data_IF_733992643411
#
_entry.id   IF_733992643411
#
_cell.length_a   1.000
_cell.length_b   1.000
_cell.length_c   1.000
_cell.angle_alpha   90.00
_cell.angle_beta   90.00
_cell.angle_gamma   90.00
#
_symmetry.space_group_name_H-M   'P 1'
#
loop_
_entity.id
_entity.type
_entity.pdbx_description
1 polymer ?
#
# COMPACT_ATOMS: atom_id res chain seq x y z
N UNK A 1 -12.59 -13.19 17.31
CA UNK A 1 -11.17 -14.54 17.17
C UNK A 1 -10.96 -14.97 18.29
N UNK A 2 -9.90 -16.02 18.23
CA UNK A 2 -9.88 -16.79 19.12
C UNK A 2 -8.77 -16.28 19.98
N UNK A 3 -7.99 -15.71 19.87
CA UNK A 3 -6.80 -15.02 20.43
C UNK A 3 -7.10 -13.69 20.82
N UNK A 4 -7.78 -12.96 20.42
CA UNK A 4 -8.89 -11.20 20.93
C UNK A 4 -9.29 -11.73 21.65
N UNK A 5 -10.41 -12.75 21.64
CA UNK A 5 -11.34 -13.17 22.73
C UNK A 5 -11.07 -14.36 23.73
N UNK A 6 -9.45 -14.45 24.01
CA UNK A 6 -9.02 -15.67 24.56
C UNK A 6 -9.42 -15.46 26.07
N UNK A 7 -9.21 -14.44 27.22
CA UNK A 7 -10.02 -14.23 28.42
C UNK A 7 -11.34 -14.48 28.11
N UNK A 8 -12.09 -13.67 27.49
CA UNK A 8 -13.74 -14.34 27.29
C UNK A 8 -14.15 -14.90 27.16
N UNK A 9 -13.09 -16.37 26.47
CA UNK A 9 -13.81 -17.99 26.82
C UNK A 9 -13.19 -18.68 27.32
N UNK A 10 -11.78 -18.49 27.87
CA UNK A 10 -10.83 -19.39 28.79
C UNK A 10 -10.74 -18.77 29.83
N UNK A 11 -10.70 -17.92 30.37
CA UNK A 11 -10.79 -17.15 31.89
C UNK A 11 -9.45 -16.59 31.89
N UNK A 12 -9.34 -15.81 32.97
CA UNK A 12 -8.24 -14.57 32.82
C UNK A 12 -7.03 -15.00 32.59
N UNK A 13 -6.27 -14.02 31.98
CA UNK A 13 -4.72 -14.55 31.06
C UNK A 13 -3.71 -13.47 31.45
N UNK A 14 -2.86 -13.77 30.91
CA UNK A 14 -1.54 -13.13 30.84
C UNK A 14 -0.97 -12.85 29.17
N UNK A 15 -1.52 -11.54 28.76
CA UNK A 15 -1.29 -11.05 27.43
C UNK A 15 0.32 -10.10 27.44
N UNK A 16 1.60 -10.73 26.91
CA UNK A 16 2.57 -10.10 26.75
C UNK A 16 2.66 -9.45 25.27
N UNK A 17 2.94 -8.16 25.41
CA UNK A 17 3.36 -7.79 24.10
C UNK A 17 5.00 -7.78 23.32
N UNK A 18 5.31 -7.94 22.40
CA UNK A 18 6.49 -7.56 22.13
C UNK A 18 6.63 -6.52 20.98
N UNK A 19 6.33 -5.57 21.68
CA UNK A 19 6.60 -3.77 21.53
C UNK A 19 7.75 -3.37 20.86
N UNK A 20 9.19 -4.04 20.62
CA UNK A 20 10.33 -3.74 19.91
C UNK A 20 10.60 -4.81 18.49
N UNK A 21 10.71 -3.60 17.58
CA UNK A 21 10.88 -4.78 15.96
C UNK A 21 12.36 -3.88 15.69
N UNK A 22 13.30 -5.43 15.56
CA UNK A 22 14.44 -5.01 14.71
C UNK A 22 14.20 -4.62 13.31
N UNK A 23 13.15 -4.91 12.53
CA UNK A 23 13.07 -5.11 11.10
C UNK A 23 12.87 -3.91 9.97
N UNK A 24 12.20 -2.85 11.13
CA UNK A 24 12.13 -1.64 9.94
C UNK A 24 12.16 -0.30 10.41
N UNK A 25 12.58 0.30 9.43
CA UNK A 25 12.91 2.05 9.93
C UNK A 25 11.61 2.68 10.51
N UNK A 26 11.69 3.42 11.47
CA UNK A 26 10.49 3.90 12.39
C UNK A 26 9.64 4.68 11.76
N UNK A 27 10.11 5.32 10.94
CA UNK A 27 8.80 5.84 9.90
C UNK A 27 7.89 4.68 9.26
N UNK A 28 8.56 3.65 8.44
CA UNK A 28 7.92 2.92 8.21
C UNK A 28 6.72 2.27 8.95
N UNK A 29 7.76 1.64 10.30
CA UNK A 29 7.03 0.87 11.32
C UNK A 29 5.80 1.70 11.97
N UNK A 30 5.74 3.23 12.40
CA UNK A 30 4.97 3.61 12.11
C UNK A 30 3.51 4.01 11.61
N UNK A 31 3.68 4.03 9.68
CA UNK A 31 2.81 4.05 9.04
C UNK A 31 1.76 2.64 9.38
N UNK A 32 2.70 1.76 8.96
CA UNK A 32 2.00 0.34 8.86
C UNK A 32 1.58 0.24 10.33
N UNK A 33 1.91 0.41 11.56
CA UNK A 33 0.85 0.12 12.55
C UNK A 33 -0.13 0.82 13.19
N UNK A 34 -0.23 2.27 12.37
CA UNK A 34 -1.21 3.28 12.61
C UNK A 34 -1.93 2.59 11.51
N UNK A 35 -1.68 2.40 10.13
CA UNK A 35 -2.69 1.66 9.60
C UNK A 35 -3.38 0.75 9.89
N UNK A 36 -2.51 -0.44 10.28
CA UNK A 36 -2.98 -2.08 10.84
C UNK A 36 -4.20 -1.44 11.89
N UNK A 37 -3.78 -0.80 12.85
CA UNK A 37 -4.78 -0.23 14.34
C UNK A 37 -5.98 0.49 14.30
N UNK A 38 -6.29 0.99 12.74
CA UNK A 38 -7.14 1.54 12.51
C UNK A 38 -8.39 0.36 12.23
N UNK A 39 -8.38 -0.67 12.49
CA UNK A 39 -9.30 -1.93 12.75
C UNK A 39 -9.17 -2.09 14.36
N UNK A 40 -10.31 -1.82 14.82
CA UNK A 40 -10.21 -1.71 16.62
C UNK A 40 -10.36 -3.58 17.13
N UNK A 41 -10.74 -3.92 16.21
CA UNK A 41 -10.29 -5.62 16.31
C UNK A 41 -9.18 -5.93 16.67
N UNK A 42 -8.07 -5.28 16.18
CA UNK A 42 -6.42 -5.27 16.14
C UNK A 42 -6.29 -5.04 17.59
N UNK A 43 -5.11 -6.08 18.24
CA UNK A 43 -4.44 -5.67 19.79
C UNK A 43 -3.48 -4.44 19.45
N UNK A 44 -4.01 -3.73 20.64
CA UNK A 44 -3.25 -2.37 20.17
C UNK A 44 -2.10 -2.29 20.80
N UNK A 45 -0.93 -2.22 19.97
CA UNK A 45 0.41 -2.36 20.01
C UNK A 45 1.20 -1.03 19.48
N UNK A 46 2.42 -0.56 20.61
CA UNK A 46 2.66 0.59 20.22
C UNK A 46 4.42 0.32 19.47
N UNK A 47 4.48 -0.47 18.40
CA UNK A 47 5.44 -0.67 17.90
C UNK A 47 6.70 0.06 17.45
N UNK A 48 8.06 -0.22 18.57
CA UNK A 48 8.88 0.69 18.01
C UNK A 48 10.43 0.41 17.45
N UNK A 49 11.09 1.13 16.61
CA UNK A 49 12.18 0.50 16.07
C UNK A 49 13.59 1.21 16.25
N UNK A 50 14.24 0.79 16.73
CA UNK A 50 15.70 1.40 17.58
C UNK A 50 17.21 1.82 15.60
N UNK A 51 16.41 1.54 14.32
CA UNK A 51 17.16 1.89 13.70
C UNK A 51 17.59 3.26 13.15
N UNK A 52 18.26 3.63 12.20
CA UNK A 52 18.28 5.36 11.61
C UNK A 52 17.15 5.18 11.09
N UNK A 53 16.07 6.59 10.91
CA UNK A 53 15.55 6.85 10.16
C UNK A 53 15.87 6.96 8.50
N UNK A 54 14.91 6.49 7.38
CA UNK A 54 15.02 6.77 6.26
C UNK A 54 13.78 7.59 5.38
N UNK A 55 14.19 8.48 4.81
CA UNK A 55 14.28 9.91 4.01
C UNK A 55 12.87 8.76 3.19
N UNK A 56 11.72 8.77 3.07
CA UNK A 56 10.60 8.64 2.23
C UNK A 56 10.34 6.84 2.34
N UNK A 57 10.86 6.04 3.32
CA UNK A 57 10.94 5.27 3.85
C UNK A 57 9.40 4.57 3.28
N UNK A 58 8.40 4.81 2.91
CA UNK A 58 7.15 4.90 1.94
C UNK A 58 6.74 5.55 0.46
N UNK A 59 6.99 5.39 -0.60
CA UNK A 59 6.83 6.31 -1.65
C UNK A 59 5.85 5.37 -2.02
N UNK A 60 4.79 6.33 -2.74
CA UNK A 60 3.79 6.25 -3.91
C UNK A 60 3.90 6.48 -5.00
N UNK A 61 4.06 5.77 -6.17
CA UNK A 61 3.85 5.97 -7.18
C UNK A 61 2.98 5.64 -8.35
N UNK A 62 2.68 7.06 -8.81
CA UNK A 62 1.25 6.88 -9.76
C UNK A 62 1.65 6.92 -11.38
N UNK A 63 1.60 5.77 -11.84
CA UNK A 63 1.01 5.88 -13.04
C UNK A 63 0.06 6.12 -14.43
N UNK A 64 0.03 6.50 -15.47
CA UNK A 64 -1.14 6.75 -15.80
C UNK A 64 -1.87 5.70 -16.31
N UNK A 65 -1.46 4.70 -16.81
CA UNK A 65 -2.05 3.26 -17.06
C UNK A 65 -1.67 1.82 -16.69
N UNK A 66 -2.34 0.87 -16.33
CA UNK A 66 -1.72 -0.33 -16.19
C UNK A 66 -0.15 -0.41 -16.93
N UNK A 67 -0.22 -0.36 -17.81
CA UNK A 67 1.08 -0.80 -18.76
C UNK A 67 2.34 -0.35 -18.39
N UNK A 68 1.89 0.51 -18.06
CA UNK A 68 3.36 1.56 -17.52
C UNK A 68 3.82 1.18 -15.60
N UNK A 69 2.83 0.20 -15.27
CA UNK A 69 3.52 -0.39 -14.06
C UNK A 69 4.97 -1.16 -14.32
N UNK A 70 4.85 -2.13 -15.29
CA UNK A 70 6.25 -2.68 -15.27
C UNK A 70 7.55 -1.62 -15.41
N UNK A 71 7.10 -0.79 -16.10
CA UNK A 71 8.23 0.84 -16.28
C UNK A 71 8.23 1.18 -15.21
N UNK A 72 7.40 1.67 -14.47
CA UNK A 72 7.64 1.82 -12.95
C UNK A 72 8.33 0.93 -12.15
N UNK A 73 8.22 -0.13 -11.99
CA UNK A 73 8.77 -1.30 -11.11
C UNK A 73 10.32 -1.23 -11.74
N UNK A 74 10.68 -1.07 -13.22
CA UNK A 74 11.98 -1.19 -13.67
C UNK A 74 12.61 -0.22 -13.04
N UNK A 75 12.31 1.44 -13.26
CA UNK A 75 13.03 2.51 -13.15
C UNK A 75 13.19 2.62 -10.89
N UNK A 76 12.01 1.71 -10.71
CA UNK A 76 12.93 1.98 -9.24
C UNK A 76 13.95 0.76 -8.50
N UNK A 77 13.55 -0.40 -9.72
CA UNK A 77 14.73 -1.44 -9.55
C UNK A 77 15.88 -0.54 -10.13
N UNK A 78 16.56 0.06 -10.82
CA UNK A 78 17.55 0.98 -11.63
C UNK A 78 17.88 2.08 -9.97
N UNK A 79 16.56 2.77 -9.14
CA UNK A 79 17.34 3.56 -8.15
C UNK A 79 18.05 2.53 -7.42
N UNK A 80 16.94 1.49 -7.02
CA UNK A 80 17.57 0.23 -5.90
C UNK A 80 19.07 -0.10 -6.18
N UNK A 81 19.35 -0.23 -7.71
CA UNK A 81 20.72 -0.85 -7.87
C UNK A 81 22.16 0.21 -7.84
N UNK A 82 21.27 1.33 -8.68
CA UNK A 82 22.44 2.57 -8.12
C UNK A 82 22.75 2.79 -6.70
N UNK A 83 21.16 3.05 -5.44
CA UNK A 83 21.93 2.56 -3.88
C UNK A 83 22.75 1.98 -3.66
N UNK A 84 22.79 0.58 -4.17
CA UNK A 84 23.81 -0.81 -3.91
C UNK A 84 24.73 -0.18 -3.79
N UNK A 85 24.94 -0.47 -5.50
CA UNK A 85 26.22 0.24 -6.33
C UNK A 85 27.18 1.25 -5.22
N UNK A 86 27.23 2.23 -4.97
CA UNK A 86 27.48 3.51 -4.14
C UNK A 86 27.45 2.93 -3.26
N UNK A 87 27.02 2.21 -2.36
CA UNK A 87 27.11 1.38 -0.66
C UNK A 87 27.92 0.47 -1.11
N UNK A 88 28.22 0.01 -2.08
CA UNK A 88 28.94 -1.39 -2.18
C UNK A 88 28.54 -2.72 -1.76
N UNK A 89 26.92 -2.84 -1.82
CA UNK A 89 26.03 -3.86 -1.18
C UNK A 89 24.88 -4.11 -1.85
N UNK A 90 25.17 -5.45 -2.03
CA UNK A 90 24.06 -5.97 -2.83
C UNK A 90 22.50 -5.79 -1.85
N UNK A 91 21.61 -5.19 -2.72
CA UNK A 91 20.47 -5.19 -1.99
C UNK A 91 19.43 -6.23 -3.00
N UNK A 92 18.66 -6.82 -1.95
CA UNK A 92 17.31 -7.74 -1.44
C UNK A 92 16.04 -7.02 -2.16
N UNK A 93 15.45 -7.21 -2.87
CA UNK A 93 14.24 -7.09 -3.41
C UNK A 93 12.86 -7.75 -3.90
N UNK A 94 11.90 -7.42 -2.96
CA UNK A 94 10.35 -8.50 -2.93
C UNK A 94 9.77 -7.61 -3.82
N UNK A 95 9.56 -8.12 -4.95
CA UNK A 95 8.05 -7.80 -5.90
C UNK A 95 6.84 -8.63 -5.74
N UNK A 96 5.97 -7.78 -4.53
CA UNK A 96 5.16 -8.72 -3.92
C UNK A 96 3.69 -7.93 -4.44
N UNK A 97 2.72 -9.03 -4.38
CA UNK A 97 1.26 -8.72 -5.19
C UNK A 97 0.46 -9.73 -4.34
N UNK A 98 -0.89 -9.40 -4.67
CA UNK A 98 -2.52 -10.13 -4.11
C UNK A 98 -2.52 -11.24 -5.06
N UNK A 99 -2.12 -11.23 -6.26
CA UNK A 99 -2.50 -12.12 -7.17
C UNK A 99 -1.23 -12.90 -8.02
N UNK A 100 -1.15 -14.16 -8.39
CA UNK A 100 0.04 -14.60 -9.29
C UNK A 100 0.33 -13.97 -9.86
N UNK A 101 -1.03 -13.90 -11.47
CA UNK A 101 -0.59 -13.29 -12.25
C UNK A 101 0.15 -11.83 -12.61
N UNK A 102 -0.16 -10.88 -11.42
CA UNK A 102 1.13 -10.05 -11.72
C UNK A 102 2.35 -9.87 -11.33
N UNK A 103 3.07 -11.52 -11.49
CA UNK A 103 4.36 -11.31 -11.78
C UNK A 103 4.62 -10.90 -13.10
N UNK A 104 3.59 -11.07 -14.24
CA UNK A 104 3.59 -10.40 -15.17
C UNK A 104 4.06 -8.55 -15.04
N UNK A 105 4.46 -8.28 -14.17
CA UNK A 105 5.06 -7.01 -13.57
C UNK A 105 6.47 -7.27 -13.50
N UNK A 106 6.96 -8.52 -12.83
CA UNK A 106 8.17 -8.53 -12.74
C UNK A 106 9.21 -8.18 -14.05
N UNK A 107 10.18 -7.61 -13.79
CA UNK A 107 10.82 -7.04 -15.07
C UNK A 107 11.62 -8.34 -15.61
N UNK A 108 11.83 -8.23 -16.87
CA UNK A 108 12.82 -9.36 -17.69
C UNK A 108 14.01 -9.29 -17.45
N UNK A 109 14.79 -8.10 -17.77
CA UNK A 109 16.30 -7.67 -17.05
C UNK A 109 16.64 -6.53 -15.94
N UNK A 110 17.10 -6.89 -15.28
CA UNK A 110 17.81 -6.25 -13.93
C UNK A 110 19.36 -6.12 -14.06
N UNK A 111 20.22 -5.29 -13.16
CA UNK A 111 21.36 -5.55 -12.87
C UNK A 111 21.49 -6.04 -11.47
N UNK A 112 21.52 -7.72 -12.17
CA UNK A 112 21.86 -8.71 -10.78
C UNK A 112 23.38 -8.97 -9.94
N UNK A 113 23.82 -7.67 -10.57
CA UNK A 113 24.99 -7.77 -9.63
C UNK A 113 24.63 -6.94 -8.18
N UNK A 114 24.13 -5.70 -8.54
CA UNK A 114 23.89 -4.99 -6.90
C UNK A 114 22.34 -5.15 -7.17
N UNK A 115 21.41 -6.42 -7.44
CA UNK A 115 20.47 -6.74 -6.43
C UNK A 115 19.53 -8.27 -6.99
N UNK A 116 19.26 -8.82 -5.76
CA UNK A 116 18.20 -9.81 -6.11
C UNK A 116 17.17 -9.62 -5.92
N UNK A 117 16.16 -9.94 -7.55
CA UNK A 117 14.41 -9.58 -7.03
C UNK A 117 14.28 -10.84 -7.05
N UNK A 118 13.16 -10.96 -6.16
CA UNK A 118 12.21 -12.11 -5.80
C UNK A 118 10.63 -11.76 -6.15
N UNK A 119 9.32 -12.46 -7.37
CA UNK A 119 8.62 -11.98 -6.79
C UNK A 119 7.60 -13.16 -5.61
N UNK A 120 6.93 -12.74 -5.16
CA UNK A 120 5.96 -13.27 -4.19
C UNK A 120 4.65 -13.05 -4.13
N UNK A 121 3.22 -13.62 -3.61
CA UNK A 121 2.56 -13.43 -3.15
C UNK A 121 2.43 -12.98 -1.82
N UNK A 122 1.77 -11.80 -1.05
CA UNK A 122 2.00 -11.32 0.14
C UNK A 122 1.71 -12.55 0.92
N UNK A 123 0.88 -13.30 0.33
CA UNK A 123 0.71 -14.80 1.52
C UNK A 123 2.24 -15.40 1.64
N UNK A 124 2.44 -15.56 0.61
CA UNK A 124 3.56 -16.33 0.40
C UNK A 124 4.67 -16.03 1.37
N UNK A 125 4.86 -14.42 1.54
CA UNK A 125 5.72 -13.68 1.98
C UNK A 125 5.89 -13.89 3.30
N UNK A 126 4.73 -14.26 3.96
CA UNK A 126 4.83 -14.34 5.32
C UNK A 126 5.76 -15.40 6.49
N UNK A 127 6.73 -14.46 7.56
CA UNK A 127 8.00 -15.16 7.78
C UNK A 127 9.43 -14.16 7.03
N UNK A 128 9.28 -14.08 5.74
CA UNK A 128 10.46 -13.47 5.03
C UNK A 128 10.38 -11.98 4.90
N UNK A 129 11.91 -11.42 4.55
CA UNK A 129 11.95 -10.09 4.26
C UNK A 129 13.02 -9.58 3.66
N UNK A 130 12.60 -8.68 3.12
CA UNK A 130 13.42 -7.83 2.08
C UNK A 130 13.98 -6.83 2.41
N UNK A 131 15.52 -6.24 1.54
CA UNK A 131 15.93 -4.70 1.99
C UNK A 131 14.51 -3.90 1.70
N UNK A 132 14.18 -3.77 0.57
CA UNK A 132 13.39 -3.23 -0.37
C UNK A 132 11.71 -3.69 -0.78
N UNK A 133 10.97 -3.46 -0.72
CA UNK A 133 9.12 -4.13 -0.83
C UNK A 133 8.84 -3.25 -1.91
N UNK A 134 8.58 -3.99 -3.05
CA UNK A 134 7.82 -2.85 -3.98
C UNK A 134 6.70 -3.78 -4.74
N UNK A 135 5.27 -3.04 -4.27
CA UNK A 135 3.64 -3.55 -4.86
C UNK A 135 3.00 -2.78 -5.58
N UNK A 136 3.41 -3.31 -7.39
CA UNK A 136 2.96 -3.10 -8.29
C UNK A 136 1.54 -2.47 -8.49
N UNK A 137 0.78 -3.55 -7.99
CA UNK A 137 -0.91 -2.83 -8.54
C UNK A 137 -1.70 -2.70 -6.92
N UNK A 138 -1.28 -1.45 -6.43
CA UNK A 138 -2.35 -1.25 -5.42
C UNK A 138 -3.70 0.08 -5.97
N UNK A 139 -4.37 -0.72 -6.72
CA UNK A 139 -5.83 -0.15 -7.26
C UNK A 139 -6.88 -0.42 -6.80
N UNK A 140 -7.70 0.35 -7.23
CA UNK A 140 -9.43 -0.33 -6.26
C UNK A 140 -9.78 -0.78 -7.65
N UNK A 141 -9.14 -1.39 -8.64
CA UNK A 141 -9.49 -2.72 -8.70
C UNK A 141 -10.74 -3.53 -8.27
N UNK A 142 -11.49 -4.54 -8.89
CA UNK A 142 -11.93 -6.06 -8.03
C UNK A 142 -10.21 -6.53 -8.02
N UNK A 143 -9.54 -6.62 -8.56
CA UNK A 143 -8.75 -7.73 -8.62
C UNK A 143 -7.25 -6.88 -7.49
N UNK A 144 -7.62 -5.57 -7.01
CA UNK A 144 -7.02 -4.64 -6.82
C UNK A 144 -6.43 -4.87 -5.43
N UNK A 145 -5.57 -4.01 -4.56
CA UNK A 145 -5.12 -4.51 -3.39
C UNK A 145 -5.94 -3.18 -2.41
N UNK A 146 -6.83 -3.24 -1.87
CA UNK A 146 -7.22 -4.22 -1.28
C UNK A 146 -8.25 -5.03 -2.72
N UNK A 147 -8.37 -6.51 -2.12
CA UNK A 147 -9.17 -7.37 -3.26
C UNK A 147 -10.54 -6.96 -3.05
N UNK A 148 -12.08 -7.02 -3.73
CA UNK A 148 -13.30 -6.87 -3.52
C UNK A 148 -13.65 -8.32 -3.96
N UNK A 149 -13.25 -9.03 -4.16
CA UNK A 149 -13.47 -10.55 -4.34
C UNK A 149 -14.15 -10.83 -2.50
N UNK A 150 -15.19 -10.70 -2.61
CA UNK A 150 -15.98 -11.75 -1.35
C UNK A 150 -15.78 -13.18 -1.36
N UNK A 151 -15.30 -13.50 0.02
CA UNK A 151 -15.30 -14.64 0.74
C UNK A 151 -16.77 -15.28 0.68
N UNK A 152 -16.79 -17.08 0.08
CA UNK A 152 -17.72 -17.53 0.04
C UNK A 152 -18.67 -16.96 1.66
N UNK A 153 -20.29 -17.06 1.44
CA UNK A 153 -20.77 -16.53 2.37
C UNK A 153 -20.80 -18.36 3.21
N UNK A 154 -20.53 -18.98 2.61
CA UNK A 154 -20.62 -20.45 3.83
C UNK A 154 -19.16 -20.26 4.32
N UNK A 155 -17.91 -19.54 4.21
CA UNK A 155 -16.96 -19.26 4.28
C UNK A 155 -16.98 -18.12 5.92
N UNK A 156 -18.07 -16.87 5.85
CA UNK A 156 -18.64 -16.43 6.96
C UNK A 156 -18.92 -16.54 7.97
N UNK A 157 -19.36 -18.16 8.25
CA UNK A 157 -20.09 -18.98 9.17
C UNK A 157 -19.27 -19.57 10.14
N UNK A 158 -17.44 -20.20 9.14
CA UNK A 158 -16.39 -20.19 10.06
C UNK A 158 -15.55 -19.52 10.68
N UNK A 159 -16.06 -17.95 10.04
CA UNK A 159 -15.15 -16.72 10.66
C UNK A 159 -15.66 -16.71 12.03
N UNK A 160 -14.59 -16.00 13.62
CA UNK A 160 -15.37 -15.98 14.08
C UNK A 160 -15.92 -14.08 14.25
N UNK A 161 -17.10 -14.16 14.79
CA UNK A 161 -17.92 -12.73 14.89
C UNK A 161 -17.44 -11.69 13.75
N UNK A 162 -17.70 -12.26 12.47
CA UNK A 162 -17.83 -11.08 11.68
C UNK A 162 -16.80 -10.03 11.67
N UNK A 163 -15.35 -9.97 11.90
CA UNK A 163 -15.19 -8.27 11.29
C UNK A 163 -15.59 -7.17 10.94
N UNK A 164 -16.54 -6.12 11.36
CA UNK A 164 -17.44 -5.48 10.58
C UNK A 164 -16.74 -4.30 9.79
N UNK A 165 -15.17 -4.45 10.47
CA UNK A 165 -14.55 -2.91 9.49
C UNK A 165 -14.35 -3.55 8.15
N UNK A 166 -14.09 -2.31 7.32
CA UNK A 166 -14.30 -2.21 5.77
C UNK A 166 -12.77 -2.70 5.06
N UNK A 167 -12.88 -4.22 4.57
CA UNK A 167 -11.36 -4.84 4.38
C UNK A 167 -10.58 -5.17 5.39
N UNK A 168 -10.97 -5.65 6.33
CA UNK A 168 -10.50 -5.64 7.66
C UNK A 168 -9.12 -7.19 7.08
N UNK A 169 -8.97 -7.86 6.72
CA UNK A 169 -8.21 -8.95 6.08
C UNK A 169 -7.59 -8.55 5.19
N UNK A 170 -7.91 -8.11 3.99
CA UNK A 170 -6.95 -7.32 3.17
C UNK A 170 -6.16 -5.88 3.89
N UNK A 171 -6.44 -5.28 5.04
CA UNK A 171 -5.99 -4.46 5.78
C UNK A 171 -4.71 -4.80 6.17
N UNK A 172 -5.03 -6.26 7.08
CA UNK A 172 -3.83 -6.92 7.49
C UNK A 172 -2.80 -7.62 6.81
N UNK A 173 -3.16 -8.13 5.24
CA UNK A 173 -3.15 -8.28 4.27
C UNK A 173 -1.42 -7.58 3.88
N UNK A 174 -1.97 -5.81 3.46
CA UNK A 174 -1.49 -4.74 3.18
C UNK A 174 0.10 -5.03 4.43
N UNK A 175 -0.51 -4.82 5.67
CA UNK A 175 0.54 -4.63 6.58
C UNK A 175 1.42 -5.76 6.46
N UNK A 176 1.39 -7.04 6.12
CA UNK A 176 2.18 -8.22 6.30
C UNK A 176 3.05 -7.79 5.02
N UNK A 177 2.59 -6.83 3.94
CA UNK A 177 3.35 -6.59 2.62
C UNK A 177 4.32 -5.48 3.02
N UNK A 178 3.86 -4.34 3.67
CA UNK A 178 4.73 -3.46 4.15
C UNK A 178 5.78 -3.42 5.84
N UNK A 179 5.45 -4.78 6.12
CA UNK A 179 6.22 -5.21 6.81
C UNK A 179 7.33 -6.26 6.50
N UNK A 180 7.38 -6.51 5.02
CA UNK A 180 8.64 -7.18 4.53
C UNK A 180 9.31 -6.93 4.41
N UNK A 181 9.33 -5.25 4.26
CA UNK A 181 10.46 -4.43 3.80
C UNK A 181 11.43 -4.12 5.11
N UNK A 182 12.89 -4.29 5.64
CA UNK A 182 13.49 -3.41 6.50
C UNK A 182 14.31 -2.22 5.70
N UNK A 183 14.19 -1.66 4.51
CA UNK A 183 14.52 0.04 4.80
C UNK A 183 13.54 0.54 3.99
N UNK A 184 12.97 -0.21 2.55
CA UNK A 184 12.15 0.98 1.73
C UNK A 184 10.62 0.25 1.61
N UNK A 185 9.70 0.67 1.28
CA UNK A 185 8.72 0.37 -0.02
C UNK A 185 8.21 1.04 -0.48
N UNK A 186 7.74 0.61 -1.67
CA UNK A 186 7.03 1.53 -2.97
C UNK A 186 5.89 0.79 -3.39
N UNK A 187 4.59 1.69 -3.31
CA UNK A 187 3.97 1.23 -3.67
C UNK A 187 2.83 1.56 -5.20
N UNK A 188 2.76 1.05 -6.18
CA UNK A 188 2.72 1.97 -7.36
C UNK A 188 0.93 1.64 -7.49
N UNK A 189 0.65 2.37 -8.01
CA UNK A 189 -0.87 2.81 -8.20
C UNK A 189 -0.85 3.61 -9.57
N UNK A 190 -2.42 3.75 -10.34
CA UNK A 190 -2.83 3.52 -11.29
C UNK A 190 -3.32 5.04 -11.27
N UNK A 191 -3.36 6.07 -12.24
CA UNK A 191 -3.61 7.43 -12.25
C UNK A 191 -5.24 7.18 -12.31
N UNK A 192 -6.35 7.29 -12.13
CA UNK A 192 -7.86 7.03 -11.69
C UNK A 192 -7.57 5.61 -11.64
N UNK A 193 -7.38 4.74 -10.86
CA UNK A 193 -7.61 3.62 -9.75
C UNK A 193 -7.07 3.67 -8.87
N UNK A 194 -7.02 4.57 -7.75
CA UNK A 194 -6.40 4.57 -6.93
C UNK A 194 -6.78 3.40 -5.33
N UNK A 195 -6.19 3.06 -4.95
CA UNK A 195 -6.64 2.10 -3.81
C UNK A 195 -7.23 3.38 -2.75
N UNK A 196 -8.56 2.45 -2.19
CA UNK A 196 -8.42 3.26 -0.80
C UNK A 196 -7.73 3.51 0.26
N UNK A 197 -6.58 2.35 0.37
CA UNK A 197 -5.61 2.47 1.10
C UNK A 197 -4.66 3.17 0.50
N UNK A 198 -4.05 3.93 -0.56
CA UNK A 198 -3.86 4.70 -0.57
C UNK A 198 -3.94 6.40 -0.53
N UNK A 199 -5.28 6.55 -0.80
CA UNK A 199 -6.02 7.38 -0.12
C UNK A 199 -6.14 7.79 1.64
N UNK A 200 -6.30 6.50 2.35
CA UNK A 200 -5.82 6.49 3.21
C UNK A 200 -4.47 6.86 4.26
N UNK A 201 -3.39 6.40 3.29
CA UNK A 201 -2.20 6.65 3.40
C UNK A 201 -1.67 8.30 3.10
N UNK A 202 -2.22 9.24 2.13
CA UNK A 202 -2.23 10.15 1.82
C UNK A 202 -2.88 10.84 2.74
N UNK A 203 -3.80 10.75 3.18
CA UNK A 203 -4.85 11.45 4.25
C UNK A 203 -4.75 12.06 5.47
N UNK A 204 -4.06 10.39 6.01
CA UNK A 204 -3.56 10.45 7.76
C UNK A 204 -2.24 10.20 7.84
N UNK A 205 -1.32 9.96 6.54
CA UNK A 205 -0.06 9.87 6.97
C UNK A 205 0.86 11.32 6.00
N UNK A 206 0.15 11.60 5.54
CA UNK A 206 0.86 13.01 4.68
C UNK A 206 1.79 12.37 3.52
N UNK A 207 1.53 11.13 3.27
CA UNK A 207 2.63 10.50 2.35
C UNK A 207 2.39 11.42 0.96
N UNK A 208 3.58 11.68 -0.17
CA UNK A 208 3.26 12.08 -1.01
C UNK A 208 3.04 11.45 -2.05
N UNK A 209 2.56 11.56 -3.40
CA UNK A 209 2.56 10.76 -4.46
C UNK A 209 3.32 11.47 -5.84
N UNK A 210 4.10 10.43 -6.25
CA UNK A 210 5.02 10.44 -7.12
C UNK A 210 4.48 10.55 -8.79
N UNK A 211 5.07 11.11 -9.81
CA UNK A 211 4.70 10.29 -10.68
C UNK A 211 5.68 9.69 -11.10
N UNK A 212 5.15 8.75 -12.60
CA UNK A 212 6.25 7.98 -13.19
C UNK A 212 7.48 8.48 -13.39
N UNK A 213 7.72 9.65 -13.96
CA UNK A 213 9.01 10.63 -14.04
C UNK A 213 9.99 10.83 -12.37
N UNK A 214 8.66 10.53 -11.47
CA UNK A 214 9.69 11.16 -10.18
C UNK A 214 9.35 12.74 -9.76
N UNK A 215 8.58 13.21 -10.68
CA UNK A 215 8.30 14.71 -9.94
C UNK A 215 7.03 14.45 -8.85
N UNK A 216 6.78 15.56 -8.23
CA UNK A 216 5.37 15.33 -7.41
C UNK A 216 4.27 15.37 -8.21
N UNK A 217 3.09 14.53 -8.30
CA UNK A 217 1.74 14.71 -8.83
C UNK A 217 1.13 15.45 -7.89
N UNK A 218 0.36 15.73 -8.73
CA UNK A 218 -0.89 15.98 -8.42
C UNK A 218 -2.28 15.42 -7.32
N UNK A 219 -1.97 15.47 -6.17
CA UNK A 219 -2.71 14.53 -5.37
C UNK A 219 -4.11 14.89 -4.62
N UNK A 220 -4.98 15.59 -5.21
CA UNK A 220 -6.11 16.61 -4.53
C UNK A 220 -6.97 15.36 -4.66
N UNK A 221 -7.34 15.10 -3.31
CA UNK A 221 -8.11 14.18 -2.33
C UNK A 221 -8.91 15.02 -2.50
N UNK A 222 -10.74 14.19 -2.64
CA UNK A 222 -11.94 14.60 -2.84
C UNK A 222 -12.19 15.23 -1.17
N UNK A 223 -12.33 16.99 -1.20
CA UNK A 223 -13.14 16.90 0.24
C UNK A 223 -14.57 16.41 0.74
N UNK A 224 -15.21 16.35 -0.36
CA UNK A 224 -16.27 15.17 0.04
C UNK A 224 -16.49 13.76 1.13
N UNK A 225 -15.58 12.86 0.54
CA UNK A 225 -15.19 12.00 0.78
C UNK A 225 -14.34 11.37 1.23
N UNK A 226 -13.20 12.02 1.07
CA UNK A 226 -11.35 11.78 1.59
C UNK A 226 -11.09 10.22 1.17
N UNK A 227 -12.03 9.74 0.22
CA UNK A 227 -11.59 8.55 -0.06
C UNK A 227 -11.14 8.40 -1.59
N UNK A 228 -11.41 9.12 -2.64
CA UNK A 228 -11.17 9.45 -3.59
C UNK A 228 -9.98 10.78 -3.88
N UNK A 229 -9.56 10.62 -4.98
CA UNK A 229 -9.13 11.47 -5.72
C UNK A 229 -9.87 12.11 -6.54
N UNK A 230 -10.03 13.47 -6.97
CA UNK A 230 -10.32 14.42 -8.21
C UNK A 230 -9.75 14.36 -9.55
N UNK A 231 -10.77 14.13 -10.28
CA UNK A 231 -10.29 13.57 -12.06
C UNK A 231 -10.74 14.52 -12.97
N UNK A 232 -10.60 15.10 -13.75
CA UNK A 232 -10.33 15.76 -14.82
C UNK A 232 -11.98 15.11 -15.59
N UNK A 233 -13.05 15.73 -15.68
CA UNK A 233 -13.71 15.21 -16.47
C UNK A 233 -14.22 16.56 -17.63
N UNK A 234 -15.38 16.08 -18.98
CA UNK A 234 -15.26 17.11 -19.64
C UNK A 234 -17.11 17.12 -19.75
N UNK A 235 -18.04 18.15 -19.54
CA UNK A 235 -19.08 17.82 -19.82
C UNK A 235 -19.83 19.16 -20.85
N UNK A 236 -21.23 18.62 -21.35
CA UNK A 236 -21.48 20.32 -22.11
C UNK A 236 -21.19 21.36 -21.79
N UNK A 237 -21.25 21.68 -20.17
CA UNK A 237 -21.14 22.92 -19.68
C UNK A 237 -19.78 23.51 -19.52
N UNK A 238 -18.36 22.16 -20.40
CA UNK A 238 -16.96 22.55 -20.46
C UNK A 238 -16.04 21.40 -19.26
N UNK A 239 -14.98 21.79 -18.72
CA UNK A 239 -14.07 20.69 -18.07
C UNK A 239 -14.28 20.75 -16.38
N UNK A 240 -14.96 19.95 -15.64
CA UNK A 240 -14.60 19.81 -14.33
C UNK A 240 -13.82 18.69 -13.50
N UNK A 241 -13.83 18.99 -11.96
CA UNK A 241 -13.18 17.60 -11.43
C UNK A 241 -14.28 16.90 -11.20
N UNK A 242 -14.37 16.05 -10.86
CA UNK A 242 -14.81 14.54 -10.52
C UNK A 242 -14.41 13.55 -9.40
N UNK A 243 -14.92 13.50 -8.18
CA UNK A 243 -14.62 12.34 -7.36
C UNK A 243 -14.44 10.79 -8.22
N UNK A 244 -12.96 10.66 -8.07
CA UNK A 244 -13.00 9.00 -8.44
C UNK A 244 -13.82 7.93 -8.25
N UNK A 245 -14.54 8.30 -6.85
CA UNK A 245 -15.59 6.87 -6.15
C UNK A 245 -17.17 7.50 -6.61
N UNK A 246 -17.09 8.11 -8.07
CA UNK A 246 -19.05 7.94 -8.86
C UNK A 246 -18.79 6.86 -8.82
N UNK A 247 -20.38 6.22 -8.65
CA UNK A 247 -21.51 6.94 -8.43
C UNK A 247 -21.40 6.84 -6.98
N UNK A 248 -20.72 6.20 -5.90
CA UNK A 248 -20.79 5.82 -4.18
C UNK A 248 -20.28 8.02 -3.98
N UNK A 249 -19.93 8.84 -4.62
CA UNK A 249 -19.45 9.88 -4.34
C UNK A 249 -19.52 11.19 -5.59
N UNK A 250 -20.31 11.83 -5.70
CA UNK A 250 -21.17 12.76 -6.63
C UNK A 250 -20.36 14.52 -6.24
N UNK A 251 -19.19 14.49 -5.63
CA UNK A 251 -18.46 15.57 -5.75
C UNK A 251 -18.34 15.79 -6.78
N UNK A 252 -17.89 17.35 -7.52
CA UNK A 252 -17.31 18.10 -8.61
C UNK A 252 -17.22 19.52 -8.32
N UNK A 253 -16.25 19.87 -8.97
CA UNK A 253 -15.66 20.78 -8.83
C UNK A 253 -15.42 21.90 -10.29
N UNK A 254 -15.56 22.97 -10.28
CA UNK A 254 -15.24 23.95 -11.56
C UNK A 254 -13.67 23.52 -11.69
N UNK A 255 -13.34 23.16 -12.72
CA UNK A 255 -12.23 22.84 -13.58
C UNK A 255 -11.78 24.02 -13.96
N UNK A 256 -12.25 25.17 -14.85
CA UNK A 256 -11.90 26.28 -15.35
C UNK A 256 -11.22 27.31 -14.24
N UNK A 257 -10.66 26.59 -12.89
CA UNK A 257 -10.05 27.18 -11.82
C UNK A 257 -8.46 26.49 -11.84
N UNK A 258 -8.01 25.15 -12.65
CA UNK A 258 -7.14 24.83 -12.42
C UNK A 258 -5.80 24.55 -13.18
N UNK A 259 -6.03 25.81 -14.25
CA UNK A 259 -5.32 25.89 -15.58
C UNK A 259 -4.38 27.49 -14.99
N UNK A 260 -4.29 27.71 -13.95
CA UNK A 260 -3.11 29.17 -13.75
C UNK A 260 -2.16 28.08 -13.39
N UNK A 261 -1.15 28.73 -13.90
CA UNK A 261 0.55 28.01 -13.49
C UNK A 261 0.75 29.13 -12.48
#
# INVERSE_FOLDING_TARGET
ALMTGFEARFGKGTTLKLETTFRCPPSLCKISSTFVRKNPSQIAKQVRSPKADIVDAVRIVRVDEERFIRAAVERRLREITQEAATQGKKASVYLLARYQKDRAFMPMAYDSQWAEVSFLTVHRSKGLEADHVIVPRVTAETLGFPSKIADDPVLQLAMPSGEMFEFAEERRLFYVALTRARSSVTLITVQHMESSFISELVKEQGLRVLNSDGTEGSAELCPKCGKGFLRPRTSRFGPFLSCSTFPRCDYKKDGRRARRP
#
